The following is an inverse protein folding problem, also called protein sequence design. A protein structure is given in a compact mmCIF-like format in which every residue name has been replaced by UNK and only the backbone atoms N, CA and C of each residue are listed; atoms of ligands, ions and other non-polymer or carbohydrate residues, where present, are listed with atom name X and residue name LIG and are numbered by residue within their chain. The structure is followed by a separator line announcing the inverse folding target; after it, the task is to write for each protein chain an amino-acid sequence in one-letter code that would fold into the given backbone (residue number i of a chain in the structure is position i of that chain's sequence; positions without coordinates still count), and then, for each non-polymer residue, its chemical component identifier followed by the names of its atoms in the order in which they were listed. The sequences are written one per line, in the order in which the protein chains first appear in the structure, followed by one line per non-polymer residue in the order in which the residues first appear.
data_IF_670303888819
#
_entry.id   IF_670303888819
#
_cell.length_a   1.000
_cell.length_b   1.000
_cell.length_c   1.000
_cell.angle_alpha   90.00
_cell.angle_beta   90.00
_cell.angle_gamma   90.00
#
_symmetry.space_group_name_H-M   'P 1'
#
loop_
_entity.id
_entity.type
_entity.pdbx_description
1 polymer ?
#
# COMPACT_ATOMS: atom_id res chain seq x y z
N UNK A 1 10.14 -19.62 -9.88
CA UNK A 1 8.57 -19.56 -8.81
C UNK A 1 8.69 -18.14 -8.25
N UNK A 2 7.59 -17.64 -8.23
CA UNK A 2 7.33 -16.01 -7.57
C UNK A 2 6.62 -16.42 -6.60
N UNK A 3 6.76 -17.45 -5.77
CA UNK A 3 5.42 -18.42 -4.78
C UNK A 3 6.76 -18.52 -3.48
N UNK A 4 7.84 -17.87 -3.41
CA UNK A 4 8.93 -17.56 -2.86
C UNK A 4 9.02 -16.04 -2.56
N UNK A 5 7.76 -15.68 -2.65
CA UNK A 5 7.69 -13.83 -2.10
C UNK A 5 6.83 -13.65 -0.74
N UNK A 6 7.59 -12.84 -0.15
CA UNK A 6 7.71 -12.48 1.06
C UNK A 6 7.50 -13.67 1.89
N UNK A 7 7.89 -13.01 3.76
CA UNK A 7 8.15 -14.09 4.55
C UNK A 7 6.68 -14.55 5.28
N UNK A 8 6.35 -16.19 5.54
CA UNK A 8 5.19 -16.75 6.39
C UNK A 8 4.55 -15.27 7.18
N UNK A 9 5.51 -15.26 8.15
CA UNK A 9 5.11 -13.33 9.18
C UNK A 9 4.74 -11.95 8.44
N UNK A 10 4.86 -11.83 6.91
CA UNK A 10 4.64 -10.94 6.15
C UNK A 10 2.90 -11.29 6.22
N UNK A 11 2.84 -12.31 5.55
CA UNK A 11 1.52 -12.85 4.78
C UNK A 11 0.68 -12.52 5.94
N UNK A 12 1.17 -13.73 7.27
CA UNK A 12 0.51 -13.39 8.58
C UNK A 12 -0.30 -11.66 9.02
N UNK A 13 0.79 -11.00 8.52
CA UNK A 13 0.74 -9.67 9.61
C UNK A 13 -0.06 -8.73 8.66
N UNK A 14 0.05 -9.29 7.15
CA UNK A 14 -0.83 -8.54 5.86
C UNK A 14 -2.28 -9.01 6.27
N UNK A 15 -2.88 -10.45 6.28
CA UNK A 15 -3.97 -10.85 6.58
C UNK A 15 -4.56 -10.72 7.72
N UNK A 16 -4.13 -10.04 8.88
CA UNK A 16 -4.12 -9.86 10.53
C UNK A 16 -4.67 -8.30 10.31
N UNK A 17 -3.97 -7.19 9.68
CA UNK A 17 -4.06 -5.44 9.48
C UNK A 17 -5.47 -5.88 8.72
N UNK A 18 -4.87 -6.33 7.72
CA UNK A 18 -6.58 -6.06 6.68
C UNK A 18 -7.63 -6.62 7.48
N UNK A 19 -7.59 -7.73 7.80
CA UNK A 19 -9.27 -7.85 8.88
C UNK A 19 -8.89 -6.95 10.02
N UNK A 20 -8.53 -6.47 10.61
CA UNK A 20 -8.78 -5.81 11.64
C UNK A 20 -9.06 -4.19 11.31
N UNK A 21 -8.47 -3.85 10.32
CA UNK A 21 -8.76 -2.08 10.22
C UNK A 21 -9.22 -2.02 8.67
N UNK A 22 -8.84 -3.20 8.13
CA UNK A 22 -9.28 -3.17 6.39
C UNK A 22 -8.91 -2.53 5.56
N UNK A 23 -9.10 -1.81 4.10
CA UNK A 23 -8.10 -1.75 3.17
C UNK A 23 -7.69 0.02 2.97
N UNK A 24 -8.44 0.56 3.37
CA UNK A 24 -8.51 2.39 3.98
C UNK A 24 -6.86 2.28 4.77
N UNK A 25 -7.32 1.69 6.08
CA UNK A 25 -6.40 2.01 6.68
C UNK A 25 -4.73 0.45 6.98
N UNK A 26 -4.66 0.09 5.77
CA UNK A 26 -3.77 -1.22 5.93
C UNK A 26 -2.69 -0.90 5.61
N UNK A 27 -2.33 0.94 4.70
CA UNK A 27 -0.91 1.14 4.50
C UNK A 27 -0.47 1.46 6.03
N UNK A 28 -1.04 2.42 6.77
CA UNK A 28 -1.06 2.91 7.75
C UNK A 28 -0.40 1.59 9.26
N UNK A 29 -1.46 0.74 9.24
CA UNK A 29 -1.49 -0.38 10.00
C UNK A 29 -0.07 -0.88 9.57
N UNK A 30 0.06 -1.08 8.48
CA UNK A 30 1.46 -2.14 7.93
C UNK A 30 2.42 -1.20 7.82
N UNK A 31 2.69 0.04 8.00
CA UNK A 31 4.37 0.77 8.08
C UNK A 31 4.63 0.80 9.71
N UNK A 32 3.70 0.75 10.73
CA UNK A 32 3.27 0.67 11.99
C UNK A 32 4.20 -0.39 12.22
N UNK A 33 3.40 -1.85 11.78
CA UNK A 33 3.88 -2.91 11.95
C UNK A 33 5.48 -3.43 11.53
N UNK A 34 5.61 -2.46 10.59
CA UNK A 34 6.75 -2.70 10.45
C UNK A 34 8.07 -1.24 11.32
N UNK A 35 7.67 -0.71 12.05
CA UNK A 35 8.67 0.28 12.87
C UNK A 35 8.54 1.46 12.38
N UNK A 36 7.91 1.50 10.93
CA UNK A 36 8.39 3.06 10.49
C UNK A 36 6.64 3.66 10.62
N UNK A 37 6.69 4.02 11.87
CA UNK A 37 5.55 5.04 12.63
C UNK A 37 5.61 6.66 11.71
N UNK A 38 6.97 6.36 11.79
CA UNK A 38 7.10 8.08 11.18
C UNK A 38 6.44 7.97 9.50
N UNK A 39 6.60 7.08 9.19
CA UNK A 39 5.96 6.83 7.52
C UNK A 39 4.26 6.95 7.40
N UNK A 40 3.88 6.39 8.34
CA UNK A 40 2.31 6.03 8.54
C UNK A 40 1.44 7.61 9.32
N UNK A 41 2.64 8.60 9.71
CA UNK A 41 2.26 10.06 10.17
C UNK A 41 2.38 10.75 8.98
N UNK A 42 2.89 10.25 7.72
CA UNK A 42 2.88 11.13 6.28
C UNK A 42 1.57 10.97 5.69
N UNK A 43 0.93 9.95 5.90
CA UNK A 43 -0.15 9.52 5.02
C UNK A 43 -1.22 10.29 4.68
N UNK A 44 -1.71 11.22 5.31
CA UNK A 44 -2.84 11.95 5.40
C UNK A 44 -2.82 13.15 4.59
N UNK A 45 -1.05 13.56 4.57
CA UNK A 45 -0.84 14.40 3.24
C UNK A 45 -0.31 13.97 1.93
N UNK A 46 -0.26 12.30 1.63
CA UNK A 46 0.32 11.75 0.27
C UNK A 46 -0.42 12.18 -0.83
N UNK A 47 -0.41 13.33 -1.48
CA UNK A 47 -1.31 13.64 -2.44
C UNK A 47 -1.44 12.27 -3.70
N UNK A 48 -0.32 11.79 -3.78
CA UNK A 48 -0.51 10.27 -4.70
C UNK A 48 -0.79 8.89 -4.41
N UNK A 49 -1.79 9.22 -3.50
CA UNK A 49 -2.39 7.69 -3.15
C UNK A 49 -3.77 7.53 -4.04
N UNK A 50 -4.21 8.84 -4.97
CA UNK A 50 -5.19 8.77 -6.27
C UNK A 50 -4.86 8.30 -7.05
N UNK A 51 -5.08 7.01 -7.28
CA UNK A 51 -5.26 6.24 -8.79
C UNK A 51 -5.23 6.96 -9.71
N UNK A 52 -3.69 6.95 -10.63
CA UNK A 52 -3.94 7.89 -11.57
C UNK A 52 -4.37 6.89 -12.85
N UNK A 53 -5.35 6.62 -12.94
CA UNK A 53 -5.77 5.67 -13.71
C UNK A 53 -6.62 6.74 -15.40
N UNK A 54 -6.31 7.67 -15.53
CA UNK A 54 -6.08 8.51 -16.72
C UNK A 54 -4.95 9.89 -17.25
N UNK A 55 -4.10 8.95 -17.65
CA UNK A 55 -3.20 9.72 -18.54
C UNK A 55 -2.43 8.68 -19.81
N UNK A 56 -3.54 8.01 -20.35
CA UNK A 56 -3.15 7.10 -21.43
C UNK A 56 -4.22 7.45 -22.38
N UNK A 57 -4.74 8.57 -22.34
CA UNK A 57 -5.76 9.41 -23.50
C UNK A 57 -4.67 10.40 -24.53
N UNK A 58 -3.58 10.24 -24.16
CA UNK A 58 -2.99 11.37 -25.01
C UNK A 58 -1.77 11.01 -26.45
N UNK A 59 -1.43 9.91 -26.92
CA UNK A 59 -0.46 10.22 -28.20
C UNK A 59 -1.79 9.75 -29.39
N UNK A 60 -1.95 10.67 -30.13
CA UNK A 60 -2.38 10.73 -31.08
C UNK A 60 -1.44 11.84 -31.89
N UNK A 61 -1.04 11.12 -33.15
CA UNK A 61 -0.44 12.04 -34.71
C UNK A 61 0.84 12.30 -34.89
N UNK A 62 2.08 12.15 -34.95
CA UNK A 62 2.78 12.06 -35.55
C UNK A 62 3.90 11.30 -36.37
#
# INVERSE_FOLDING_TARGET
ALCATSAKTDQTAIARILSEHGRTDFLAGWLRERGADWAADLIPDLSNLIPQAEEETHHEDT
#
